data_IF_684745114882
#
_entry.id   IF_684745114882
#
_cell.length_a   1.000
_cell.length_b   1.000
_cell.length_c   1.000
_cell.angle_alpha   90.00
_cell.angle_beta   90.00
_cell.angle_gamma   90.00
#
_symmetry.space_group_name_H-M   'P 1'
#
loop_
_entity.id
_entity.type
_entity.pdbx_description
1 polymer ?
#
# COMPACT_ATOMS: atom_id res chain seq x y z
N UNK A 1 -4.92 -14.45 -20.92
CA UNK A 1 -6.31 -14.69 -20.82
C UNK A 1 -6.61 -13.47 -19.40
N UNK A 2 -7.57 -13.13 -19.31
CA UNK A 2 -7.95 -12.08 -18.38
C UNK A 2 -9.05 -13.08 -17.82
N UNK A 3 -8.73 -13.07 -16.37
CA UNK A 3 -9.83 -13.77 -15.26
C UNK A 3 -10.95 -12.98 -15.47
N UNK A 4 -11.85 -13.81 -15.78
CA UNK A 4 -13.40 -12.83 -15.69
C UNK A 4 -13.97 -12.80 -14.21
N UNK A 5 -13.19 -12.99 -13.53
CA UNK A 5 -13.45 -12.71 -12.04
C UNK A 5 -12.81 -11.05 -11.43
N UNK A 6 -11.83 -10.82 -12.93
CA UNK A 6 -11.19 -9.53 -12.75
C UNK A 6 -11.85 -8.35 -13.17
N UNK A 7 -12.06 -7.06 -12.22
CA UNK A 7 -12.84 -5.95 -12.34
C UNK A 7 -11.45 -4.76 -12.85
N UNK A 8 -11.93 -4.02 -13.34
CA UNK A 8 -11.26 -3.31 -13.95
C UNK A 8 -11.25 -1.76 -13.42
N UNK A 9 -11.35 -1.04 -12.34
CA UNK A 9 -11.89 0.53 -11.85
C UNK A 9 -11.10 1.36 -12.67
N UNK A 10 -11.42 2.19 -13.81
CA UNK A 10 -10.68 3.69 -13.84
C UNK A 10 -10.87 4.68 -13.45
N UNK A 11 -9.91 5.67 -11.98
CA UNK A 11 -9.93 6.16 -11.58
C UNK A 11 -9.50 7.70 -12.32
N UNK A 12 -9.68 7.49 -13.50
CA UNK A 12 -10.02 8.93 -14.40
C UNK A 12 -8.51 10.20 -14.20
N UNK A 13 -7.50 9.57 -13.78
CA UNK A 13 -6.18 10.50 -13.67
C UNK A 13 -4.85 9.70 -14.85
N UNK A 14 -4.99 10.86 -15.70
CA UNK A 14 -4.05 10.37 -16.37
C UNK A 14 -2.31 10.09 -16.40
N UNK A 15 -1.62 9.36 -16.99
CA UNK A 15 -0.35 9.17 -16.50
C UNK A 15 0.37 10.56 -16.38
N UNK A 16 0.41 11.19 -16.88
CA UNK A 16 0.70 13.06 -16.20
C UNK A 16 0.72 13.94 -15.44
N UNK A 17 -0.67 13.14 -14.60
CA UNK A 17 -1.34 13.89 -13.73
C UNK A 17 -0.46 13.98 -12.47
N UNK A 18 -0.23 15.46 -11.83
CA UNK A 18 1.09 15.50 -10.77
C UNK A 18 2.00 14.98 -11.21
N UNK A 19 2.82 15.35 -12.60
CA UNK A 19 4.09 15.10 -13.26
C UNK A 19 5.27 15.09 -12.01
N UNK A 20 5.38 16.35 -11.45
CA UNK A 20 6.17 16.77 -10.63
C UNK A 20 6.63 15.89 -9.20
N UNK A 21 5.28 15.12 -9.00
CA UNK A 21 5.40 14.00 -8.10
C UNK A 21 6.47 12.96 -8.45
N UNK A 22 7.24 12.26 -7.69
CA UNK A 22 8.36 11.07 -8.22
C UNK A 22 8.45 9.99 -6.91
N UNK A 23 9.54 9.67 -6.78
CA UNK A 23 9.24 8.14 -5.99
C UNK A 23 9.48 9.16 -4.20
N UNK A 24 9.94 9.82 -4.03
CA UNK A 24 9.50 10.61 -2.89
C UNK A 24 8.17 10.60 -2.50
N UNK A 25 7.39 11.96 -3.08
CA UNK A 25 5.96 11.55 -2.25
C UNK A 25 5.03 10.82 -2.75
N UNK A 26 5.35 9.95 -3.57
CA UNK A 26 4.85 8.13 -3.68
C UNK A 26 4.77 7.43 -2.76
N UNK A 27 5.83 7.49 -2.19
CA UNK A 27 6.49 6.63 -0.68
C UNK A 27 6.30 7.23 0.46
N UNK A 28 6.14 8.68 0.37
CA UNK A 28 5.25 9.08 1.79
C UNK A 28 4.08 9.22 1.88
N UNK A 29 3.27 9.16 0.87
CA UNK A 29 1.82 9.30 0.64
C UNK A 29 1.17 7.41 1.11
N UNK A 30 2.55 6.46 0.81
CA UNK A 30 2.56 4.77 1.13
C UNK A 30 2.85 4.79 2.56
N UNK A 31 3.68 5.52 3.14
CA UNK A 31 3.65 5.65 5.11
C UNK A 31 2.80 6.04 5.61
N UNK A 32 2.07 7.35 5.07
CA UNK A 32 0.71 8.01 5.57
C UNK A 32 -0.10 7.30 5.73
N UNK A 33 -0.44 6.53 4.45
CA UNK A 33 -1.56 5.67 4.38
C UNK A 33 -1.86 4.69 5.92
N UNK A 34 0.06 3.98 5.65
CA UNK A 34 -0.14 2.91 6.48
C UNK A 34 0.27 3.36 8.46
N UNK A 35 0.66 4.81 8.16
CA UNK A 35 0.63 5.29 9.92
C UNK A 35 -0.84 5.53 10.50
N UNK A 36 -1.14 5.66 9.07
CA UNK A 36 -2.64 6.69 9.64
C UNK A 36 -3.73 5.27 10.56
N UNK A 37 -3.62 4.00 9.19
CA UNK A 37 -4.20 2.43 9.46
C UNK A 37 -3.64 2.36 10.92
N UNK A 38 -2.49 2.46 11.38
CA UNK A 38 -2.10 2.43 12.88
C UNK A 38 -2.97 3.07 13.66
N UNK A 39 -3.74 4.53 13.41
CA UNK A 39 -4.37 4.78 14.50
C UNK A 39 -5.49 4.87 14.57
N UNK A 40 -5.95 3.87 13.48
CA UNK A 40 -7.79 3.86 13.68
C UNK A 40 -8.43 2.43 13.91
N UNK A 41 -7.65 1.64 14.86
CA UNK A 41 -7.76 1.04 15.81
C UNK A 41 -8.07 1.47 17.36
N UNK A 42 -9.12 1.82 17.81
CA UNK A 42 -9.23 2.68 19.02
C UNK A 42 -10.05 1.47 20.23
N UNK A 43 -9.22 1.57 21.32
CA UNK A 43 -9.91 1.36 22.30
C UNK A 43 -9.98 3.30 23.22
N UNK A 44 -10.68 3.04 24.41
CA UNK A 44 -11.31 4.47 24.72
C UNK A 44 -9.70 5.56 25.77
N UNK A 45 -8.65 4.86 25.45
CA UNK A 45 -7.87 5.52 26.01
C UNK A 45 -6.75 5.50 25.01
N UNK A 46 -5.76 6.60 24.44
CA UNK A 46 -4.66 6.21 22.95
C UNK A 46 -3.52 5.81 24.13
N UNK A 47 -3.60 4.06 23.71
CA UNK A 47 -2.20 3.71 24.08
C UNK A 47 -1.13 4.14 23.31
N UNK A 48 -0.12 4.53 23.78
CA UNK A 48 1.26 4.99 23.57
C UNK A 48 1.41 3.77 22.54
N UNK A 49 1.65 4.47 21.17
CA UNK A 49 2.42 3.27 20.09
C UNK A 49 3.81 3.83 20.14
N UNK A 50 3.83 2.26 20.49
CA UNK A 50 5.25 1.44 20.57
C UNK A 50 6.14 1.35 19.33
N UNK A 51 7.08 1.83 19.08
CA UNK A 51 7.82 1.42 17.74
C UNK A 51 8.96 1.18 18.09
N UNK A 52 9.52 -0.32 17.42
CA UNK A 52 10.73 -0.74 17.34
C UNK A 52 10.75 -0.98 15.88
N UNK A 53 12.78 -0.85 15.93
CA UNK A 53 13.12 -0.94 14.58
C UNK A 53 14.31 -2.12 14.77
N UNK A 54 14.12 -3.27 14.00
CA UNK A 54 15.19 -4.22 14.42
C UNK A 54 15.55 -4.70 12.89
N UNK A 55 17.09 -5.11 12.19
CA UNK A 55 17.55 -5.40 11.31
C UNK A 55 17.62 -7.18 11.45
N UNK A 56 16.99 -7.28 10.48
CA UNK A 56 16.44 -8.95 9.65
C UNK A 56 17.66 -9.40 9.30
N UNK A 57 18.45 -10.48 9.86
CA UNK A 57 19.39 -11.28 9.24
C UNK A 57 18.57 -12.78 8.59
N UNK A 58 19.04 -12.70 7.37
CA UNK A 58 18.06 -13.45 6.86
C UNK A 58 19.37 -14.04 6.29
N UNK A 59 20.97 -13.98 6.70
CA UNK A 59 21.95 -14.96 5.96
C UNK A 59 22.35 -14.27 4.73
N UNK A 60 23.46 -14.44 4.25
CA UNK A 60 23.90 -14.13 2.76
C UNK A 60 23.39 -13.13 2.36
N UNK A 61 23.84 -12.05 3.16
CA UNK A 61 23.66 -10.48 2.60
C UNK A 61 22.41 -10.35 2.29
N UNK A 62 21.59 -10.69 2.60
CA UNK A 62 19.88 -10.46 2.68
C UNK A 62 19.32 -9.52 4.02
N UNK A 63 19.93 -7.92 4.44
CA UNK A 63 19.65 -7.55 5.49
C UNK A 63 18.42 -7.16 5.47
N UNK A 64 17.44 -7.26 5.86
CA UNK A 64 16.41 -6.56 6.44
C UNK A 64 15.72 -5.83 7.31
N UNK A 65 15.26 -4.35 6.89
CA UNK A 65 14.79 -3.51 7.66
C UNK A 65 13.52 -3.61 8.21
N UNK A 66 13.00 -3.57 9.69
CA UNK A 66 12.05 -4.08 10.16
C UNK A 66 11.14 -2.98 11.02
N UNK A 67 10.52 -2.26 10.88
CA UNK A 67 9.56 -1.38 11.89
C UNK A 67 8.75 -1.96 12.52
N UNK A 68 7.81 -2.34 13.55
CA UNK A 68 7.14 -3.02 14.30
C UNK A 68 6.18 -1.60 15.19
N UNK A 69 5.05 -1.69 14.99
CA UNK A 69 4.12 -0.67 15.63
C UNK A 69 3.45 -1.81 16.61
N UNK A 70 3.62 -1.35 17.79
CA UNK A 70 2.98 -1.92 18.97
C UNK A 70 2.02 -0.87 20.02
N UNK A 71 0.96 -1.77 20.38
CA UNK A 71 -0.35 -1.07 21.37
C UNK A 71 -0.75 -1.89 22.25
N UNK A 72 0.25 -1.32 23.58
CA UNK A 72 -0.33 -2.46 25.04
C UNK A 72 -0.09 -3.79 24.37
N UNK A 73 1.72 -4.07 24.02
CA UNK A 73 1.91 -4.71 23.49
C UNK A 73 1.55 -6.26 22.59
N UNK A 74 0.48 -5.64 22.04
CA UNK A 74 -0.49 -6.09 20.66
C UNK A 74 0.19 -5.57 19.47
N UNK A 75 0.61 -6.14 18.64
CA UNK A 75 1.04 -5.89 17.43
C UNK A 75 0.15 -5.06 16.22
N UNK A 76 0.15 -3.87 15.82
CA UNK A 76 -0.98 -3.11 15.29
C UNK A 76 -0.42 -2.89 13.72
N UNK A 77 0.32 -3.74 13.77
CA UNK A 77 1.08 -3.10 12.08
C UNK A 77 2.36 -3.27 12.17
N UNK A 78 3.39 -3.16 10.90
CA UNK A 78 4.51 -3.30 10.48
C UNK A 78 4.86 -2.86 9.23
N UNK A 79 6.04 -2.50 8.82
CA UNK A 79 6.65 -2.02 7.47
C UNK A 79 7.70 -2.56 7.36
N UNK A 80 8.32 -3.89 6.91
CA UNK A 80 9.59 -4.07 6.18
C UNK A 80 10.30 -4.14 4.59
N UNK A 81 11.43 -3.54 4.59
CA UNK A 81 12.19 -3.33 3.96
C UNK A 81 12.95 -4.66 2.80
N UNK A 82 12.98 -5.40 2.29
CA UNK A 82 13.79 -6.47 1.79
C UNK A 82 14.77 -5.89 0.71
N UNK A 83 16.05 -5.25 0.80
CA UNK A 83 16.89 -5.01 -0.03
C UNK A 83 17.06 -6.30 -1.38
N UNK A 84 17.47 -7.32 -1.00
CA UNK A 84 17.99 -8.30 -2.14
C UNK A 84 16.28 -8.62 -2.90
N UNK A 85 14.85 -8.11 -2.42
CA UNK A 85 13.92 -8.73 -3.25
C UNK A 85 13.45 -7.42 -4.05
N UNK A 86 14.17 -5.72 -4.01
CA UNK A 86 13.73 -4.55 -4.11
C UNK A 86 12.46 -4.49 -3.58
N UNK A 87 11.64 -4.86 -2.57
CA UNK A 87 10.41 -4.79 -1.83
C UNK A 87 10.10 -4.38 -0.44
N UNK A 88 9.19 -3.34 -0.53
CA UNK A 88 8.36 -2.76 0.69
C UNK A 88 7.41 -3.10 1.29
N UNK A 89 7.07 -3.44 2.43
CA UNK A 89 5.91 -4.24 2.75
C UNK A 89 5.59 -3.68 3.57
N UNK A 90 3.94 -3.21 3.72
CA UNK A 90 3.45 -2.24 5.23
C UNK A 90 2.62 -3.39 5.59
N UNK A 91 2.08 -3.25 6.64
CA UNK A 91 0.80 -4.59 7.05
C UNK A 91 0.37 -3.19 8.34
N UNK A 92 -1.27 -3.41 8.39
CA UNK A 92 -1.84 -2.38 9.73
C UNK A 92 -3.26 -3.74 9.73
N UNK A 93 -3.05 -4.36 10.81
CA UNK A 93 -4.14 -4.68 11.47
C UNK A 93 -5.13 -4.77 12.22
N UNK A 94 -6.31 -5.39 11.73
CA UNK A 94 -7.59 -4.75 11.80
C UNK A 94 -7.77 -3.27 11.19
N UNK A 95 -7.42 -3.22 9.66
CA UNK A 95 -8.25 -2.18 9.42
C UNK A 95 -8.18 -2.62 7.63
N UNK A 96 -9.39 -2.48 7.14
CA UNK A 96 -9.87 -3.19 5.89
C UNK A 96 -10.52 -1.73 5.15
N UNK A 97 -10.13 -1.66 3.68
CA UNK A 97 -10.75 -0.79 2.98
C UNK A 97 -11.57 -0.77 2.34
N UNK A 98 -12.25 -0.26 1.88
CA UNK A 98 -13.69 -0.59 0.83
C UNK A 98 -13.42 0.21 -0.37
N UNK A 99 -14.09 -0.39 -1.58
CA UNK A 99 -13.41 0.77 -2.59
C UNK A 99 -14.05 1.70 -3.00
N UNK A 100 -14.91 2.40 -2.30
CA UNK A 100 -15.43 3.86 -2.18
C UNK A 100 -13.78 4.61 -1.90
N UNK A 101 -12.73 4.51 -1.29
CA UNK A 101 -11.49 4.86 -1.06
C UNK A 101 -10.58 4.91 -2.46
N UNK A 102 -11.31 4.42 -3.66
CA UNK A 102 -10.89 4.51 -4.68
C UNK A 102 -11.25 5.87 -5.45
N UNK A 103 -12.35 6.44 -4.80
CA UNK A 103 -13.06 7.22 -5.75
C UNK A 103 -12.42 8.82 -5.58
N UNK A 104 -12.02 9.63 -6.22
CA UNK A 104 -11.65 11.00 -6.34
C UNK A 104 -12.27 11.60 -4.85
N UNK A 105 -11.61 12.66 -3.99
CA UNK A 105 -12.58 13.41 -3.28
C UNK A 105 -13.36 12.53 -1.92
N UNK A 106 -12.87 10.99 -2.07
CA UNK A 106 -13.61 10.20 -0.92
C UNK A 106 -12.48 10.01 -0.16
N UNK A 107 -12.76 11.11 1.51
CA UNK A 107 -12.15 11.04 2.72
C UNK A 107 -13.09 10.56 3.71
N UNK A 108 -12.25 9.39 4.70
CA UNK A 108 -13.05 9.94 6.00
C UNK A 108 -12.89 10.50 6.87
N UNK A 109 -11.48 11.10 6.46
CA UNK A 109 -10.97 12.44 7.30
C UNK A 109 -11.09 13.61 6.81
N UNK A 110 -12.00 14.24 6.27
CA UNK A 110 -12.61 15.72 6.00
C UNK A 110 -13.38 16.50 7.02
N UNK A 111 -13.88 15.48 8.23
CA UNK A 111 -14.03 16.18 9.25
C UNK A 111 -13.01 17.29 10.66
N UNK A 112 -11.85 17.02 9.91
CA UNK A 112 -10.74 17.96 10.56
C UNK A 112 -9.71 18.81 9.82
N UNK A 113 -10.45 19.88 10.31
CA UNK A 113 -10.04 20.86 9.29
C UNK A 113 -8.57 21.49 9.33
N UNK A 114 -7.56 20.79 10.33
CA UNK A 114 -6.33 21.21 10.93
C UNK A 114 -4.94 19.92 9.70
N UNK A 115 -5.68 19.10 8.93
CA UNK A 115 -4.81 18.00 8.44
C UNK A 115 -4.24 18.02 7.07
N UNK A 116 -2.73 18.28 6.93
CA UNK A 116 -2.17 18.89 5.41
C UNK A 116 -2.50 17.25 4.60
N UNK A 117 -3.28 16.77 3.91
CA UNK A 117 -3.43 15.81 3.44
C UNK A 117 -4.83 15.18 3.16
N UNK A 118 -6.04 16.46 3.03
CA UNK A 118 -7.07 15.60 3.67
C UNK A 118 -8.07 15.46 1.77
N UNK A 119 -8.01 15.61 0.90
CA UNK A 119 -8.39 15.36 -0.10
C UNK A 119 -8.92 13.76 -0.20
N UNK A 120 -7.88 12.91 0.69
CA UNK A 120 -8.09 11.51 -0.02
C UNK A 120 -8.06 11.20 -1.01
N UNK A 121 -6.79 11.73 -1.56
CA UNK A 121 -6.42 11.79 -3.38
C UNK A 121 -4.88 10.89 -3.32
N UNK A 122 -4.29 11.06 -1.94
CA UNK A 122 -2.66 10.97 -1.55
C UNK A 122 -2.39 9.42 -2.07
N UNK A 123 -3.56 8.50 -1.54
CA UNK A 123 -3.41 7.10 -2.50
C UNK A 123 -3.58 6.93 -3.76
N UNK A 124 -3.99 7.47 -4.61
CA UNK A 124 -4.10 7.20 -6.05
C UNK A 124 -3.25 8.03 -6.79
N UNK A 125 -2.93 9.57 -6.22
CA UNK A 125 -1.74 10.46 -6.54
C UNK A 125 0.14 9.85 -6.39
N UNK A 126 0.12 9.39 -5.36
CA UNK A 126 0.87 8.55 -4.88
C UNK A 126 1.29 7.34 -5.48
N UNK A 127 -0.10 6.27 -5.74
CA UNK A 127 0.58 5.15 -6.75
C UNK A 127 0.53 5.54 -8.54
N UNK A 128 0.40 6.77 -8.66
CA UNK A 128 0.72 6.98 -10.30
C UNK A 128 1.97 7.28 -10.05
N UNK A 129 2.37 8.17 -9.46
CA UNK A 129 4.00 8.47 -9.21
C UNK A 129 4.92 7.13 -9.25
N UNK A 130 4.47 6.30 -8.31
CA UNK A 130 5.41 4.93 -8.12
C UNK A 130 5.25 4.35 -9.56
N UNK A 131 3.78 3.97 -10.29
CA UNK A 131 3.64 3.31 -11.49
C UNK A 131 4.43 4.02 -12.78
N UNK A 132 4.79 5.46 -12.86
CA UNK A 132 5.54 5.96 -13.75
C UNK A 132 6.96 6.09 -13.51
N UNK A 133 6.98 5.63 -12.53
CA UNK A 133 8.63 5.06 -12.43
C UNK A 133 9.43 3.73 -12.25
N UNK A 134 8.10 2.91 -12.43
CA UNK A 134 7.77 1.28 -13.07
C UNK A 134 8.03 0.57 -12.13
N UNK A 135 7.92 1.21 -10.78
CA UNK A 135 7.39 0.38 -9.69
C UNK A 135 5.93 -0.25 -9.78
N UNK A 136 6.05 -1.84 -8.73
CA UNK A 136 4.45 -2.18 -8.62
C UNK A 136 4.11 -2.19 -7.48
N UNK A 137 2.74 -1.51 -7.75
CA UNK A 137 2.05 -1.51 -5.98
C UNK A 137 0.60 -2.46 -6.01
N UNK A 138 0.78 -3.21 -5.03
CA UNK A 138 -0.33 -4.17 -4.78
C UNK A 138 -0.65 -3.66 -3.79
N UNK A 139 -2.44 -3.80 -3.17
CA UNK A 139 -2.61 -3.89 -1.79
C UNK A 139 -3.73 -5.28 -1.65
N UNK A 140 -3.51 -5.60 -0.89
CA UNK A 140 -4.47 -6.78 -0.09
C UNK A 140 -5.04 -6.07 1.10
N UNK A 141 -6.68 -6.63 0.80
CA UNK A 141 -7.11 -5.60 1.70
C UNK A 141 -8.76 -5.84 1.59
N UNK A 142 -9.38 -6.09 3.04
CA UNK A 142 -10.62 -6.40 3.10
C UNK A 142 -10.56 -8.58 1.90
N UNK A 143 -11.72 -8.41 1.02
CA UNK A 143 -11.99 -9.59 0.14
C UNK A 143 -11.34 -9.31 -0.93
N UNK A 144 -10.56 -7.98 -0.88
CA UNK A 144 -10.20 -7.86 -2.71
C UNK A 144 -8.53 -8.33 -2.76
N UNK A 145 -7.87 -8.18 -3.65
CA UNK A 145 -6.77 -7.63 -4.11
C UNK A 145 -7.10 -6.40 -5.15
N UNK A 146 -6.03 -5.33 -4.98
CA UNK A 146 -5.85 -4.33 -6.44
C UNK A 146 -4.70 -3.93 -6.58
N UNK A 147 -4.27 -4.44 -7.80
CA UNK A 147 -3.08 -4.09 -9.15
C UNK A 147 -3.60 -2.53 -9.10
N UNK A 148 -2.41 -1.72 -8.86
CA UNK A 148 -2.53 -0.37 -9.14
C UNK A 148 -1.55 -0.55 -10.75
N UNK A 149 -2.15 -0.17 -11.94
CA UNK A 149 -1.56 -0.33 -13.14
C UNK A 149 -1.91 1.15 -13.85
N UNK A 150 -1.02 1.12 -14.69
CA UNK A 150 -1.12 2.27 -16.06
C UNK A 150 -1.73 1.74 -17.40
N UNK A 151 -2.86 1.54 -17.97
CA UNK A 151 -3.51 1.41 -18.93
C UNK A 151 -4.57 2.36 -20.06
N UNK A 152 -4.93 1.67 -21.10
CA UNK A 152 -5.20 3.01 -21.62
C UNK A 152 -6.97 2.29 -21.36
N UNK A 153 -7.67 3.67 -21.37
CA UNK A 153 -9.43 3.21 -21.05
C UNK A 153 -9.86 3.96 -22.38
N UNK A 154 -10.16 2.18 -22.84
CA UNK A 154 -11.10 2.51 -24.27
C UNK A 154 -12.10 3.99 -24.15
N UNK A 155 -12.56 4.20 -23.17
CA UNK A 155 -13.86 5.70 -22.82
C UNK A 155 -13.28 6.76 -23.52
N UNK A 156 -11.90 6.76 -23.00
CA UNK A 156 -11.12 7.95 -23.10
C UNK A 156 -9.82 7.88 -24.39
N UNK A 157 -9.73 6.62 -24.49
CA UNK A 157 -8.52 6.87 -25.63
C UNK A 157 -7.06 6.99 -24.75
N UNK A 158 -6.85 7.06 -23.50
CA UNK A 158 -5.78 7.80 -22.65
C UNK A 158 -5.31 6.80 -21.66
N UNK A 159 -3.81 6.67 -21.53
CA UNK A 159 -3.32 5.88 -20.57
C UNK A 159 -3.62 6.41 -19.33
N UNK A 160 -4.20 5.40 -18.42
CA UNK A 160 -4.86 6.23 -17.14
C UNK A 160 -4.27 5.65 -15.81
N UNK A 161 -4.50 5.55 -14.68
CA UNK A 161 -4.42 4.87 -13.30
C UNK A 161 -5.49 4.10 -13.35
N UNK A 162 -5.65 2.85 -12.95
CA UNK A 162 -6.34 1.77 -12.91
C UNK A 162 -6.07 0.83 -11.66
N UNK A 163 -7.19 0.72 -10.81
CA UNK A 163 -7.06 -0.46 -10.18
C UNK A 163 -7.84 -1.95 -11.23
N UNK A 164 -6.48 -3.30 -10.74
CA UNK A 164 -7.29 -4.07 -11.29
C UNK A 164 -7.43 -5.09 -9.87
N UNK A 165 -9.23 -5.17 -9.66
CA UNK A 165 -9.50 -5.45 -8.26
C UNK A 165 -9.66 -7.72 -8.75
N UNK A 166 -9.03 -7.93 -8.12
CA UNK A 166 -9.36 -9.54 -7.55
C UNK A 166 -10.20 -9.59 -6.37
N UNK A 167 -10.86 -11.36 -6.31
CA UNK A 167 -11.19 -11.68 -5.07
C UNK A 167 -9.62 -12.33 -4.19
N UNK A 168 -9.64 -11.94 -2.90
CA UNK A 168 -8.54 -12.11 -2.06
C UNK A 168 -8.86 -14.18 -1.93
N UNK A 169 -7.87 -14.53 -2.65
CA UNK A 169 -7.75 -16.02 -2.36
C UNK A 169 -7.54 -16.51 -0.85
N UNK A 170 -7.51 -17.58 -0.80
CA UNK A 170 -7.87 -17.73 0.86
C UNK A 170 -6.46 -18.17 1.30
N UNK A 171 -5.65 -18.68 0.42
CA UNK A 171 -4.12 -19.26 0.26
C UNK A 171 -2.98 -17.79 -0.38
N UNK A 172 -2.79 -16.86 0.40
CA UNK A 172 -1.86 -15.66 0.00
C UNK A 172 -0.71 -16.15 -0.50
N UNK A 173 -0.13 -16.73 -0.20
CA UNK A 173 1.17 -17.20 -0.35
C UNK A 173 1.27 -18.38 -1.49
N UNK A 174 0.17 -19.05 -1.75
CA UNK A 174 -0.09 -20.26 -2.88
C UNK A 174 -0.69 -19.73 -3.79
N UNK A 175 -1.75 -18.74 -3.76
CA UNK A 175 -2.72 -18.37 -4.63
C UNK A 175 -1.87 -16.85 -5.27
N UNK A 176 -0.97 -16.15 -4.98
CA UNK A 176 -0.38 -15.03 -5.67
C UNK A 176 0.95 -14.49 -5.57
N UNK A 177 1.62 -14.64 -6.93
CA UNK A 177 2.85 -14.56 -6.96
C UNK A 177 3.48 -13.28 -7.01
N UNK A 178 5.00 -13.38 -5.92
CA UNK A 178 5.54 -12.25 -5.60
C UNK A 178 5.12 -11.76 -4.19
N UNK A 179 4.46 -12.37 -3.60
CA UNK A 179 4.00 -11.75 -2.19
C UNK A 179 5.08 -12.44 -0.86
N UNK A 180 5.36 -12.03 -0.24
CA UNK A 180 6.13 -12.58 0.89
C UNK A 180 5.58 -13.28 1.73
N UNK A 181 6.38 -14.52 1.79
CA UNK A 181 5.54 -15.46 2.33
C UNK A 181 4.81 -15.09 4.15
N UNK A 182 5.58 -13.89 4.06
CA UNK A 182 5.23 -13.61 6.22
C UNK A 182 3.44 -13.14 5.64
N UNK A 183 3.18 -12.72 4.61
CA UNK A 183 1.50 -12.44 4.27
C UNK A 183 0.64 -13.58 4.38
N UNK A 184 1.08 -14.51 4.44
CA UNK A 184 0.31 -16.04 4.58
C UNK A 184 -0.81 -15.33 5.70
N UNK A 185 -0.18 -15.26 7.11
CA UNK A 185 -0.93 -14.96 7.94
C UNK A 185 -1.56 -13.73 8.40
N UNK A 186 -1.74 -13.27 7.12
CA UNK A 186 -3.56 -12.23 7.23
C UNK A 186 -4.46 -12.43 7.57
N UNK A 187 -4.99 -11.55 8.35
CA UNK A 187 -6.84 -11.95 8.55
C UNK A 187 -7.29 -11.22 7.58
N UNK A 188 -8.35 -11.13 7.06
CA UNK A 188 -9.33 -11.14 5.98
C UNK A 188 -9.46 -9.26 6.67
N UNK A 189 -9.41 -8.87 7.89
CA UNK A 189 -9.64 -7.19 7.97
C UNK A 189 -8.24 -6.63 8.02
N UNK A 190 -7.54 -7.60 7.71
CA UNK A 190 -6.19 -6.54 7.78
C UNK A 190 -5.80 -6.38 6.40
N UNK A 191 -4.64 -5.11 6.37
CA UNK A 191 -4.61 -4.63 4.93
C UNK A 191 -2.92 -4.99 5.27
N UNK A 192 -2.82 -4.97 3.70
CA UNK A 192 -1.23 -5.65 3.52
C UNK A 192 -0.91 -4.19 2.14
N UNK A 193 0.05 -3.42 1.86
CA UNK A 193 0.54 -2.55 0.69
C UNK A 193 2.19 -3.20 0.36
N UNK A 194 1.82 -3.92 -1.12
CA UNK A 194 3.41 -4.44 -1.39
C UNK A 194 3.90 -3.33 -2.46
N UNK A 195 5.01 -2.93 -2.36
CA UNK A 195 5.63 -2.05 -3.29
C UNK A 195 7.16 -3.13 -4.11
N UNK A 196 6.92 -3.22 -5.18
CA UNK A 196 8.59 -4.08 -5.60
C UNK A 196 9.09 -3.03 -6.32
N UNK A 197 10.23 -3.75 -6.59
CA UNK A 197 11.10 -2.54 -7.78
C UNK A 197 12.00 -1.38 -6.92
N UNK A 198 11.56 -0.90 -5.83
CA UNK A 198 12.20 -0.08 -4.79
C UNK A 198 13.64 -0.74 -4.90
N UNK A 199 14.72 0.21 -5.65
CA UNK A 199 16.03 -0.48 -5.12
C UNK A 199 16.71 -0.04 -4.17
N UNK A 200 17.92 -0.83 -3.95
CA UNK A 200 18.88 -0.45 -2.25
C UNK A 200 19.48 0.70 -2.24
N UNK A 201 19.77 1.29 -3.17
CA UNK A 201 20.73 2.20 -3.72
C UNK A 201 19.32 3.64 -3.85
N UNK A 202 17.99 3.73 -4.54
CA UNK A 202 16.89 4.32 -3.87
C UNK A 202 16.83 4.45 -2.57
N UNK A 203 16.48 3.24 -1.68
CA UNK A 203 15.86 3.35 -0.36
C UNK A 203 17.06 4.33 0.49
N UNK A 204 18.60 3.72 0.26
CA UNK A 204 19.32 4.46 1.28
C UNK A 204 19.75 6.14 1.14
N UNK A 205 18.97 6.79 -0.02
CA UNK A 205 18.80 8.42 -0.13
C UNK A 205 17.87 8.83 0.71
N UNK A 206 16.52 7.96 0.91
CA UNK A 206 15.20 8.66 1.65
C UNK A 206 15.28 8.23 3.19
#
# INVERSE_FOLDING_TARGET
MADPATQKISLSLTASYASSWGLWEGLRETVQNWHDGLLVSSAATPPVLEASQSKLDFGAGKDGLRFEARRASQEVGWCEYLPGEAKLTFVNRGVGLGRQVLLMGYSKKAQHHDVIGSFGEGLKVGSLALLRRGLKLRMITGAEVWEFVLAVDPSFGELVLMVEATKRPLELDLELEGLPSILSSLEPSDTATVLEGLRPEEWAEL
#
